data_IF_310571458304
#
_entry.id   IF_310571458304
#
_cell.length_a   1.000
_cell.length_b   1.000
_cell.length_c   1.000
_cell.angle_alpha   90.00
_cell.angle_beta   90.00
_cell.angle_gamma   90.00
#
_symmetry.space_group_name_H-M   'P 1'
#
loop_
_entity.id
_entity.type
_entity.pdbx_description
1 polymer ?
#
# COMPACT_ATOMS: atom_id res chain seq x y z
N UNK A 1 27.21 59.51 37.06
CA UNK A 1 26.28 59.77 37.73
C UNK A 1 24.89 60.14 37.20
N UNK A 2 24.75 59.35 36.44
CA UNK A 2 23.23 58.47 36.56
C UNK A 2 22.19 59.14 36.84
N UNK A 3 21.29 58.39 36.42
CA UNK A 3 19.54 59.36 36.21
C UNK A 3 19.14 60.19 35.01
N UNK A 4 18.58 59.51 34.32
CA UNK A 4 17.53 58.61 33.85
C UNK A 4 16.17 58.69 34.06
N UNK A 5 14.99 58.37 33.11
CA UNK A 5 13.62 58.03 33.52
C UNK A 5 13.21 57.61 31.78
N UNK A 6 12.50 56.92 32.06
CA UNK A 6 12.02 55.74 31.11
C UNK A 6 10.25 56.43 30.97
N UNK A 7 9.72 55.71 29.58
CA UNK A 7 8.15 55.21 29.67
C UNK A 7 7.63 55.69 28.36
N UNK A 8 6.74 54.69 27.60
CA UNK A 8 6.61 54.03 27.07
C UNK A 8 5.26 53.70 26.19
N UNK A 9 5.24 52.40 25.34
CA UNK A 9 3.67 52.24 24.43
C UNK A 9 3.51 53.03 23.62
N UNK A 10 2.61 52.60 22.55
CA UNK A 10 2.18 51.38 21.78
C UNK A 10 1.08 51.70 20.92
N UNK A 11 1.44 50.24 19.58
CA UNK A 11 0.81 50.07 17.96
C UNK A 11 -0.40 50.61 17.65
N UNK A 12 -0.90 50.38 16.37
CA UNK A 12 -1.95 50.13 15.63
C UNK A 12 -2.72 51.94 15.09
N UNK A 13 -3.15 51.75 14.01
CA UNK A 13 -3.67 50.73 13.30
C UNK A 13 -4.12 51.79 11.63
N UNK A 14 -4.09 51.16 10.42
CA UNK A 14 -5.08 51.16 9.12
C UNK A 14 -5.85 52.45 8.60
N UNK A 15 -5.65 52.44 7.08
CA UNK A 15 -6.84 52.72 6.37
C UNK A 15 -7.24 54.54 5.48
N UNK A 16 -6.33 54.21 4.57
CA UNK A 16 -7.28 54.62 3.44
C UNK A 16 -7.08 56.29 2.64
N UNK A 17 -6.81 55.97 1.40
CA UNK A 17 -7.82 56.56 0.19
C UNK A 17 -7.19 58.15 -0.23
N UNK A 18 -7.07 58.41 -1.26
CA UNK A 18 -6.56 59.58 -1.70
C UNK A 18 -5.95 59.39 -3.47
N UNK A 19 -6.76 58.97 -4.18
CA UNK A 19 -6.77 58.79 -5.58
C UNK A 19 -6.27 60.52 -6.53
N UNK A 20 -5.25 60.28 -7.34
CA UNK A 20 -5.01 60.99 -8.72
C UNK A 20 -5.01 59.99 -9.86
N UNK A 21 -5.83 59.95 -10.43
CA UNK A 21 -6.22 59.37 -11.88
C UNK A 21 -5.90 60.50 -12.75
N UNK A 22 -5.26 60.27 -14.04
CA UNK A 22 -4.71 61.01 -14.83
C UNK A 22 -5.34 60.18 -15.90
N UNK A 23 -6.47 60.33 -17.09
CA UNK A 23 -6.75 59.70 -17.89
C UNK A 23 -6.31 60.38 -19.16
N UNK A 24 -5.50 59.52 -20.01
CA UNK A 24 -5.22 59.24 -20.85
C UNK A 24 -5.30 58.17 -22.23
N UNK A 25 -6.29 57.87 -23.69
CA UNK A 25 -7.05 57.04 -23.97
C UNK A 25 -5.60 56.15 -24.75
N UNK A 26 -6.58 54.42 -24.20
CA UNK A 26 -6.88 53.54 -25.99
C UNK A 26 -5.74 52.53 -26.09
N UNK A 27 -5.26 51.57 -25.16
CA UNK A 27 -5.59 50.33 -26.34
C UNK A 27 -5.04 48.72 -25.19
N UNK A 28 -6.05 48.09 -25.13
CA UNK A 28 -5.70 47.21 -23.84
C UNK A 28 -5.07 46.00 -24.16
N UNK A 29 -3.78 45.83 -23.54
CA UNK A 29 -3.50 44.60 -23.43
C UNK A 29 -3.82 44.02 -22.06
N UNK A 30 -4.67 43.56 -21.68
CA UNK A 30 -4.77 42.61 -20.39
C UNK A 30 -2.94 41.90 -19.97
N UNK A 31 -2.58 42.48 -18.97
CA UNK A 31 -0.99 41.72 -18.68
C UNK A 31 -1.62 40.77 -17.80
N UNK A 32 -1.82 39.41 -18.36
CA UNK A 32 -2.00 38.34 -17.30
C UNK A 32 -0.52 37.92 -16.52
N UNK A 33 -0.99 38.21 -15.71
CA UNK A 33 0.57 37.57 -14.41
C UNK A 33 0.62 36.10 -15.07
N UNK A 34 1.58 35.52 -15.50
CA UNK A 34 1.98 34.36 -15.34
C UNK A 34 2.30 33.86 -14.79
N UNK A 35 1.48 33.06 -14.06
CA UNK A 35 2.48 31.73 -12.93
C UNK A 35 3.46 31.19 -13.79
N UNK A 36 4.63 31.21 -13.62
CA UNK A 36 5.79 30.62 -13.85
C UNK A 36 5.88 29.25 -13.48
N UNK A 37 4.63 28.40 -14.18
CA UNK A 37 4.79 26.97 -13.82
C UNK A 37 6.74 26.75 -14.33
N UNK A 38 7.06 26.23 -12.74
CA UNK A 38 8.65 26.13 -13.42
C UNK A 38 8.38 24.09 -13.57
N UNK A 39 8.19 23.90 -14.94
CA UNK A 39 8.53 22.90 -15.76
C UNK A 39 9.75 22.19 -14.90
N UNK A 40 9.32 21.11 -14.06
CA UNK A 40 10.55 20.36 -13.54
C UNK A 40 10.60 19.08 -14.48
N UNK A 41 11.59 18.80 -15.04
CA UNK A 41 12.19 17.86 -16.16
C UNK A 41 12.15 16.80 -15.27
N UNK A 42 11.05 15.77 -16.01
CA UNK A 42 11.42 14.45 -15.50
C UNK A 42 12.22 13.37 -16.24
N UNK A 43 13.50 13.30 -15.52
CA UNK A 43 14.65 12.69 -15.59
C UNK A 43 14.31 11.17 -16.44
N UNK A 44 13.21 10.14 -15.30
CA UNK A 44 13.23 9.32 -15.53
C UNK A 44 12.41 9.10 -16.72
N UNK A 45 11.19 9.68 -17.08
CA UNK A 45 10.84 9.80 -18.63
C UNK A 45 11.60 10.44 -19.73
N UNK A 46 12.43 11.22 -19.77
CA UNK A 46 13.80 11.83 -20.58
C UNK A 46 14.46 11.00 -20.59
N UNK A 47 15.05 9.74 -19.57
CA UNK A 47 15.95 8.51 -19.70
C UNK A 47 15.02 7.30 -20.85
N UNK A 48 14.11 6.82 -20.42
CA UNK A 48 13.52 6.03 -20.78
C UNK A 48 13.03 6.37 -22.57
N UNK A 49 12.73 7.36 -22.43
CA UNK A 49 12.36 7.85 -24.10
C UNK A 49 13.57 7.95 -25.03
N UNK A 50 14.93 7.53 -24.68
CA UNK A 50 16.06 7.22 -25.30
C UNK A 50 17.30 6.04 -24.83
N UNK A 51 16.82 5.55 -24.16
CA UNK A 51 17.11 4.06 -24.12
C UNK A 51 15.80 2.87 -24.51
N UNK A 52 15.90 1.96 -24.89
CA UNK A 52 15.25 0.72 -25.33
C UNK A 52 15.55 -0.07 -24.08
N UNK A 53 14.33 -0.23 -23.28
CA UNK A 53 14.61 -0.78 -21.96
C UNK A 53 12.97 -1.77 -22.35
N UNK A 54 13.51 -3.00 -21.67
CA UNK A 54 12.51 -4.47 -21.77
C UNK A 54 12.31 -4.77 -20.14
N UNK A 55 12.93 -3.77 -19.38
CA UNK A 55 12.81 -4.20 -17.68
C UNK A 55 11.50 -3.60 -17.28
N UNK A 56 10.97 -1.72 -17.96
CA UNK A 56 10.29 -1.33 -17.48
C UNK A 56 11.13 0.05 -16.84
N UNK A 57 10.53 1.51 -17.08
CA UNK A 57 10.64 2.68 -16.27
C UNK A 57 11.56 2.62 -14.80
N UNK A 58 11.01 1.13 -13.83
CA UNK A 58 11.33 1.15 -12.64
C UNK A 58 12.50 1.12 -12.22
N UNK A 59 13.65 0.40 -13.29
CA UNK A 59 14.82 -0.20 -13.19
C UNK A 59 15.63 1.03 -13.51
N UNK A 60 15.55 2.00 -14.25
CA UNK A 60 15.85 3.44 -14.02
C UNK A 60 15.82 4.64 -13.12
N UNK A 61 14.76 4.41 -12.22
CA UNK A 61 14.52 5.00 -11.09
C UNK A 61 15.02 4.45 -9.81
N UNK A 62 15.23 3.25 -10.03
CA UNK A 62 16.00 2.42 -9.30
C UNK A 62 17.50 2.25 -9.41
N UNK A 63 18.30 2.49 -10.53
CA UNK A 63 19.53 3.40 -10.98
C UNK A 63 19.90 3.98 -10.29
N UNK A 64 18.99 5.38 -10.41
CA UNK A 64 19.39 6.84 -9.78
C UNK A 64 19.51 7.07 -8.36
N UNK A 65 18.51 5.94 -7.86
CA UNK A 65 17.91 6.13 -6.55
C UNK A 65 19.78 5.29 -5.33
N UNK A 66 19.89 4.18 -6.37
CA UNK A 66 21.14 3.48 -5.76
C UNK A 66 22.70 4.12 -5.82
N UNK A 67 22.52 4.85 -7.21
CA UNK A 67 23.52 6.09 -7.23
C UNK A 67 23.78 7.56 -6.33
N UNK A 68 22.54 7.55 -5.99
CA UNK A 68 22.34 8.69 -4.56
C UNK A 68 22.93 8.24 -3.60
N UNK A 69 22.19 6.61 -3.01
CA UNK A 69 22.35 5.84 -1.56
C UNK A 69 23.78 5.10 -1.62
N UNK A 70 24.03 5.37 -2.57
CA UNK A 70 26.01 4.57 -2.39
C UNK A 70 26.67 5.36 -3.40
N UNK A 71 27.03 6.92 -3.16
CA UNK A 71 27.97 7.39 -3.61
C UNK A 71 29.66 6.82 -4.48
N UNK A 72 29.99 6.96 -5.32
CA UNK A 72 31.03 5.87 -5.74
C UNK A 72 30.68 4.01 -6.07
N UNK A 73 29.29 4.14 -6.26
CA UNK A 73 28.91 2.89 -6.87
C UNK A 73 29.32 2.62 -8.26
N UNK A 74 29.75 1.21 -8.06
CA UNK A 74 30.54 1.08 -9.10
C UNK A 74 29.33 0.57 -10.44
N UNK A 75 29.31 0.61 -12.30
CA UNK A 75 28.64 0.19 -12.88
C UNK A 75 27.57 -1.33 -13.23
N UNK A 76 29.35 -1.93 -12.67
CA UNK A 76 28.93 -3.55 -12.17
C UNK A 76 27.92 -3.28 -11.27
N UNK A 77 28.09 -3.00 -10.15
CA UNK A 77 27.33 -3.07 -8.97
C UNK A 77 25.76 -2.40 -9.25
N UNK A 78 26.08 -1.25 -9.92
CA UNK A 78 24.57 -0.82 -10.28
C UNK A 78 23.42 -1.67 -11.02
N UNK A 79 24.20 -2.44 -12.31
CA UNK A 79 23.94 -3.53 -13.09
C UNK A 79 23.26 -4.65 -12.03
N UNK A 80 24.13 -5.07 -11.48
CA UNK A 80 24.01 -6.34 -10.60
C UNK A 80 22.45 -5.90 -9.42
N UNK A 81 22.34 -4.91 -9.06
CA UNK A 81 21.39 -4.15 -7.89
C UNK A 81 20.01 -3.89 -8.51
N UNK A 82 19.92 -3.48 -10.10
CA UNK A 82 19.10 -3.44 -10.87
C UNK A 82 18.38 -5.02 -11.82
N UNK A 83 19.25 -5.79 -11.42
CA UNK A 83 19.22 -7.25 -12.89
C UNK A 83 19.61 -6.63 -14.04
N UNK A 84 20.10 -5.64 -14.17
CA UNK A 84 20.40 -5.00 -15.91
C UNK A 84 21.70 -6.01 -16.28
N UNK A 85 21.29 -6.14 -17.33
CA UNK A 85 23.34 -6.25 -18.23
C UNK A 85 23.77 -5.01 -18.04
N UNK A 86 25.54 -5.32 -18.04
CA UNK A 86 25.59 -4.00 -18.03
C UNK A 86 26.16 -3.47 -18.37
N UNK A 87 25.76 -3.28 -19.86
CA UNK A 87 25.57 -2.77 -21.48
C UNK A 87 24.65 -1.14 -21.21
N UNK A 88 23.01 -2.53 -20.72
CA UNK A 88 22.05 -1.38 -20.50
C UNK A 88 22.19 -0.70 -19.25
N UNK A 89 22.56 -0.87 -18.29
CA UNK A 89 23.09 -0.26 -17.36
C UNK A 89 24.08 0.89 -17.23
N UNK A 90 24.88 0.79 -18.07
CA UNK A 90 25.90 1.79 -18.73
C UNK A 90 24.88 2.96 -19.62
N UNK A 91 24.08 2.80 -20.43
CA UNK A 91 23.59 3.29 -21.15
C UNK A 91 22.32 4.11 -20.45
N UNK A 92 21.70 4.04 -19.32
CA UNK A 92 21.10 4.62 -18.54
C UNK A 92 22.08 5.58 -17.89
N UNK A 93 23.25 4.87 -17.20
CA UNK A 93 23.89 5.77 -16.68
C UNK A 93 24.63 7.28 -17.82
N UNK A 94 25.01 6.79 -18.67
CA UNK A 94 25.51 7.65 -19.27
C UNK A 94 24.31 8.73 -20.02
N UNK A 95 22.87 8.08 -20.38
CA UNK A 95 21.55 9.34 -20.23
C UNK A 95 21.14 10.35 -19.11
N UNK A 96 21.78 9.80 -18.32
CA UNK A 96 21.97 10.24 -16.54
C UNK A 96 23.03 11.69 -16.71
N UNK A 97 24.20 11.02 -16.83
CA UNK A 97 25.29 12.60 -17.51
C UNK A 97 25.08 13.00 -18.55
N UNK A 98 24.68 12.59 -19.58
CA UNK A 98 24.04 13.90 -20.62
C UNK A 98 23.03 14.70 -19.84
N UNK A 99 22.46 14.30 -18.99
CA UNK A 99 21.49 15.16 -18.76
C UNK A 99 21.54 16.43 -17.44
N UNK A 100 22.90 15.82 -16.61
CA UNK A 100 23.76 16.59 -15.98
C UNK A 100 23.14 15.99 -14.56
N UNK A 101 22.26 14.54 -14.18
CA UNK A 101 21.82 14.04 -13.11
C UNK A 101 22.98 13.04 -12.39
N UNK A 102 23.70 12.68 -12.88
CA UNK A 102 25.04 11.79 -12.49
C UNK A 102 26.54 12.06 -13.42
N UNK A 103 27.46 11.86 -12.23
CA UNK A 103 28.48 12.03 -12.78
C UNK A 103 29.62 11.03 -12.30
N UNK A 104 31.02 10.75 -13.17
CA UNK A 104 31.71 9.83 -13.10
C UNK A 104 32.98 10.27 -12.44
N UNK A 105 33.50 9.96 -11.30
CA UNK A 105 34.60 10.25 -10.94
C UNK A 105 34.35 9.47 -9.21
N UNK A 106 35.36 8.28 -9.45
CA UNK A 106 35.67 7.57 -8.51
C UNK A 106 34.69 6.73 -8.53
N UNK A 107 34.09 6.39 -9.34
CA UNK A 107 32.25 6.06 -9.21
C UNK A 107 31.40 6.70 -9.81
N UNK A 108 30.19 6.08 -9.53
CA UNK A 108 28.86 6.95 -10.09
C UNK A 108 28.27 7.46 -9.05
N UNK A 109 28.18 9.07 -9.01
CA UNK A 109 27.62 9.50 -8.08
C UNK A 109 26.74 10.55 -8.72
N UNK A 110 25.53 11.07 -7.38
CA UNK A 110 24.71 12.47 -8.19
C UNK A 110 25.44 13.53 -8.09
N UNK A 111 24.90 14.23 -8.97
CA UNK A 111 25.32 15.90 -9.14
C UNK A 111 24.43 16.45 -7.98
N UNK A 112 24.68 17.81 -8.10
CA UNK A 112 23.88 18.70 -6.96
C UNK A 112 22.20 18.13 -7.81
N UNK A 113 22.01 18.87 -8.49
CA UNK A 113 20.53 18.66 -9.26
C UNK A 113 19.71 17.35 -9.37
N UNK A 114 21.09 16.41 -9.88
CA UNK A 114 20.46 14.78 -9.19
C UNK A 114 20.25 14.91 -7.86
N UNK A 115 20.84 15.05 -6.94
CA UNK A 115 20.51 15.03 -5.41
C UNK A 115 18.87 15.58 -4.79
N UNK A 116 18.97 16.92 -5.95
CA UNK A 116 17.82 17.64 -5.43
C UNK A 116 16.35 16.75 -6.22
N UNK A 117 16.30 16.32 -7.00
CA UNK A 117 15.39 15.34 -7.90
C UNK A 117 15.20 14.00 -6.87
N UNK A 118 16.49 13.60 -6.93
CA UNK A 118 16.11 12.12 -5.74
C UNK A 118 14.99 12.94 -4.78
N UNK A 119 15.56 14.17 -4.09
CA UNK A 119 14.95 14.53 -2.79
C UNK A 119 13.25 14.86 -2.90
N UNK A 120 13.48 15.51 -3.71
CA UNK A 120 12.00 16.41 -4.03
C UNK A 120 11.02 15.31 -4.79
N UNK A 121 11.20 14.90 -6.12
CA UNK A 121 10.78 14.42 -7.09
C UNK A 121 10.45 13.06 -6.78
N UNK A 122 11.46 12.59 -6.23
CA UNK A 122 10.91 10.84 -5.86
C UNK A 122 10.76 10.74 -4.30
N UNK A 123 10.93 11.64 -3.74
CA UNK A 123 10.50 11.68 -2.03
C UNK A 123 11.48 11.26 -1.31
N UNK A 124 12.77 11.27 -1.64
CA UNK A 124 13.52 10.94 -0.30
C UNK A 124 14.48 11.88 0.39
N UNK A 125 13.87 13.23 0.48
CA UNK A 125 14.47 14.35 0.99
C UNK A 125 13.86 14.07 2.68
N UNK A 126 14.69 13.86 3.48
CA UNK A 126 14.62 13.88 4.88
C UNK A 126 14.87 12.56 5.36
N UNK A 127 14.83 11.63 4.25
CA UNK A 127 14.92 10.09 4.75
C UNK A 127 15.88 9.34 6.05
N UNK A 128 16.12 8.94 6.70
CA UNK A 128 17.15 8.17 7.56
C UNK A 128 17.64 7.00 6.32
N UNK A 129 18.42 7.56 6.37
CA UNK A 129 19.37 6.87 5.23
C UNK A 129 20.22 5.37 6.02
N UNK A 130 20.55 5.53 6.76
CA UNK A 130 21.12 4.36 7.53
C UNK A 130 19.92 3.65 8.38
N UNK A 131 18.72 3.75 8.62
CA UNK A 131 17.45 2.69 8.81
C UNK A 131 16.72 2.43 7.70
N UNK A 132 17.18 3.22 6.57
CA UNK A 132 16.70 2.44 4.91
C UNK A 132 17.81 1.78 4.67
N UNK A 133 19.14 1.61 4.55
CA UNK A 133 19.97 0.97 4.24
C UNK A 133 19.96 -0.56 4.86
N UNK A 134 19.64 -0.49 6.18
CA UNK A 134 19.55 -1.18 7.70
C UNK A 134 18.27 -2.45 6.67
N UNK A 135 17.17 -2.01 6.65
CA UNK A 135 15.72 -2.00 5.66
C UNK A 135 15.99 -3.05 4.70
N UNK A 136 16.62 -2.82 3.84
CA UNK A 136 16.83 -2.89 1.84
C UNK A 136 17.99 -3.94 2.34
N UNK A 137 18.94 -4.27 3.55
CA UNK A 137 19.48 -5.26 3.21
C UNK A 137 18.72 -6.82 3.64
N UNK A 138 19.42 -7.55 2.28
CA UNK A 138 18.76 -8.66 2.23
C UNK A 138 18.62 -10.07 3.95
N UNK A 139 19.63 -9.50 4.52
CA UNK A 139 19.71 -10.47 5.84
C UNK A 139 19.81 -9.25 7.10
N UNK A 140 18.67 -8.99 7.82
CA UNK A 140 18.61 -7.99 8.02
C UNK A 140 17.62 -8.73 9.43
N UNK A 141 17.75 -8.14 10.87
CA UNK A 141 16.97 -8.19 11.80
C UNK A 141 15.98 -6.64 12.09
N UNK A 142 15.17 -6.80 10.82
CA UNK A 142 14.10 -5.50 11.35
C UNK A 142 13.08 -5.25 12.04
N UNK A 143 13.21 -6.15 12.63
CA UNK A 143 11.88 -6.84 13.85
C UNK A 143 12.64 -5.93 15.50
N UNK A 144 14.03 -5.72 15.19
CA UNK A 144 14.91 -5.31 16.59
C UNK A 144 14.74 -3.55 15.86
N UNK A 145 14.93 -3.35 14.28
CA UNK A 145 15.25 -2.05 13.91
C UNK A 145 13.87 -1.26 13.97
N UNK A 146 12.70 -1.85 14.27
CA UNK A 146 11.57 -1.34 14.23
C UNK A 146 10.50 -1.77 15.39
N UNK A 147 11.36 -1.41 16.63
CA UNK A 147 10.56 -2.59 17.48
C UNK A 147 9.59 -1.42 18.17
N UNK A 148 9.90 -0.08 17.77
CA UNK A 148 9.15 1.21 18.14
C UNK A 148 7.64 0.89 17.54
N UNK A 149 8.11 0.94 16.31
CA UNK A 149 6.83 0.50 15.57
C UNK A 149 6.18 -0.65 15.61
N UNK A 150 6.33 -1.76 15.90
CA UNK A 150 6.49 -3.27 16.46
C UNK A 150 5.36 -2.76 17.74
N UNK A 151 5.65 -2.15 18.51
CA UNK A 151 5.31 -1.56 19.87
C UNK A 151 3.78 -0.54 19.83
N UNK A 152 3.92 0.21 18.90
CA UNK A 152 2.92 1.41 18.73
C UNK A 152 1.83 0.39 17.87
N UNK A 153 1.93 -0.28 16.47
CA UNK A 153 1.35 -1.51 16.31
C UNK A 153 0.38 -2.51 16.96
N UNK A 154 1.04 -2.90 17.97
CA UNK A 154 0.31 -3.82 18.87
C UNK A 154 -0.82 -3.14 19.39
N UNK A 155 -0.51 -1.81 20.09
CA UNK A 155 -1.33 -1.17 20.85
C UNK A 155 -2.62 -0.60 19.57
N UNK A 156 -2.60 -0.42 18.83
CA UNK A 156 -3.60 0.26 17.47
C UNK A 156 -4.11 -1.44 17.42
N UNK A 157 -3.58 -2.99 16.80
CA UNK A 157 -4.28 -3.77 16.58
C UNK A 157 -5.40 -4.25 17.67
N UNK A 158 -4.48 -4.05 19.00
CA UNK A 158 -5.30 -4.75 20.18
C UNK A 158 -7.16 -4.00 20.03
N UNK A 159 -6.84 -2.77 19.57
CA UNK A 159 -8.37 -1.63 18.85
C UNK A 159 -9.25 -2.08 18.09
N UNK A 160 -8.61 -2.99 17.03
CA UNK A 160 -9.46 -3.12 15.60
C UNK A 160 -10.69 -3.72 15.70
N UNK A 161 -11.75 -3.25 15.24
CA UNK A 161 -13.09 -4.02 15.00
C UNK A 161 -12.46 -5.37 15.04
N UNK A 162 -13.71 -6.04 15.57
CA UNK A 162 -13.83 -7.50 15.41
C UNK A 162 -14.22 -7.98 13.85
N UNK A 163 -13.62 -9.13 13.67
CA UNK A 163 -13.56 -9.94 12.07
C UNK A 163 -14.89 -10.27 12.09
N UNK A 164 -15.59 -9.74 11.15
CA UNK A 164 -16.87 -10.45 10.31
C UNK A 164 -16.08 -11.80 9.20
N UNK A 165 -16.76 -13.05 9.91
CA UNK A 165 -15.80 -14.24 9.11
C UNK A 165 -16.86 -14.25 8.02
N UNK A 166 -18.17 -13.64 7.73
CA UNK A 166 -19.14 -13.91 7.36
C UNK A 166 -18.46 -13.49 5.55
N UNK A 167 -17.66 -12.61 5.55
CA UNK A 167 -17.10 -11.83 4.59
C UNK A 167 -15.64 -11.94 4.32
N UNK A 168 -15.40 -13.54 4.84
CA UNK A 168 -13.80 -14.18 4.51
C UNK A 168 -13.03 -13.14 5.70
N UNK A 169 -12.92 -12.41 6.42
CA UNK A 169 -11.93 -11.48 7.37
C UNK A 169 -11.17 -12.47 8.56
N UNK A 170 -9.72 -12.13 8.69
CA UNK A 170 -9.05 -13.24 8.96
C UNK A 170 -8.18 -11.64 10.07
N UNK A 171 -7.32 -12.24 10.96
CA UNK A 171 -6.86 -11.64 12.10
C UNK A 171 -4.69 -11.88 11.78
N UNK A 172 -4.67 -11.03 10.74
CA UNK A 172 -2.92 -10.90 10.93
C UNK A 172 -2.39 -11.01 12.19
N UNK A 173 -1.23 -11.54 12.21
CA UNK A 173 -0.23 -11.05 13.43
C UNK A 173 0.03 -9.01 13.05
N UNK A 174 1.02 -8.59 13.91
CA UNK A 174 1.58 -7.39 14.06
C UNK A 174 2.73 -7.57 13.16
N UNK A 175 3.58 -8.34 12.99
CA UNK A 175 4.55 -8.99 12.23
C UNK A 175 4.14 -9.04 10.88
N UNK A 176 3.60 -9.73 11.12
CA UNK A 176 2.81 -10.18 9.51
C UNK A 176 2.41 -8.63 8.76
N UNK A 177 1.31 -7.80 9.30
CA UNK A 177 1.15 -6.49 8.48
C UNK A 177 2.40 -5.54 8.53
N UNK A 178 3.40 -5.48 9.66
CA UNK A 178 4.74 -4.75 9.24
C UNK A 178 5.55 -5.65 8.35
N UNK A 179 5.64 -6.67 8.30
CA UNK A 179 6.66 -7.19 7.49
C UNK A 179 6.22 -6.94 5.70
N UNK A 180 4.73 -6.77 5.48
CA UNK A 180 4.40 -6.56 4.25
C UNK A 180 4.87 -4.93 3.69
N UNK A 181 4.60 -4.17 5.07
CA UNK A 181 5.33 -2.67 4.99
C UNK A 181 6.77 -2.63 4.19
N UNK A 182 7.54 -3.63 5.30
CA UNK A 182 8.46 -3.50 4.80
C UNK A 182 9.16 -4.83 3.01
N UNK A 183 8.33 -5.23 3.01
CA UNK A 183 8.10 -5.88 1.73
C UNK A 183 7.97 -4.31 0.60
N UNK A 184 6.99 -3.88 1.05
CA UNK A 184 6.95 -3.14 0.35
C UNK A 184 8.09 -1.96 -0.25
N UNK A 185 8.42 -2.00 1.24
CA UNK A 185 10.36 -0.17 0.95
C UNK A 185 11.26 -1.61 -0.17
N UNK A 186 11.00 -2.69 0.58
CA UNK A 186 12.39 -3.25 -0.60
C UNK A 186 11.70 -3.60 -1.80
N UNK A 187 10.35 -3.64 -2.55
CA UNK A 187 10.13 -3.29 -3.90
C UNK A 187 9.88 -2.01 -4.41
N UNK A 188 10.62 -1.09 -3.74
CA UNK A 188 10.73 0.20 -3.91
C UNK A 188 9.74 0.76 -4.34
N UNK A 189 8.13 0.15 -3.82
CA UNK A 189 7.37 0.84 -3.85
C UNK A 189 6.56 1.70 -3.05
N UNK A 190 7.33 2.16 -2.04
CA UNK A 190 7.01 2.56 -0.58
C UNK A 190 6.96 4.23 -0.96
N UNK A 191 7.96 4.63 -0.89
CA UNK A 191 8.62 6.23 -1.07
C UNK A 191 8.54 7.16 -2.21
N UNK A 192 7.48 7.90 -1.73
CA UNK A 192 7.19 8.42 -3.46
C UNK A 192 6.37 7.79 -4.13
N UNK A 193 5.23 7.02 -4.14
CA UNK A 193 4.61 6.02 -4.45
C UNK A 193 2.88 6.39 -3.78
N UNK A 194 2.37 5.87 -4.70
CA UNK A 194 0.63 5.87 -4.61
C UNK A 194 0.21 4.44 -4.72
N UNK A 195 -0.42 3.99 -2.81
CA UNK A 195 -0.56 2.54 -3.19
C UNK A 195 -1.90 2.44 -2.75
N UNK A 196 -2.90 1.03 -3.21
CA UNK A 196 -3.66 1.13 -3.16
C UNK A 196 -3.68 0.02 -2.13
N UNK A 197 -4.64 -0.09 -1.14
CA UNK A 197 -5.20 -1.31 -0.39
C UNK A 197 -6.54 -1.93 -0.22
N UNK A 198 -6.49 -3.33 -1.28
CA UNK A 198 -8.28 -4.06 -1.78
C UNK A 198 -8.35 -4.68 -0.60
N UNK A 199 -9.30 -4.42 0.38
CA UNK A 199 -9.31 -5.19 1.61
C UNK A 199 -8.25 -4.60 2.27
N UNK A 200 -8.56 -4.20 3.32
CA UNK A 200 -7.64 -3.86 4.41
C UNK A 200 -7.68 -4.46 6.01
N UNK A 201 -8.56 -5.02 6.34
CA UNK A 201 -8.73 -6.05 7.85
C UNK A 201 -7.33 -6.09 8.53
N UNK A 202 -6.45 -6.49 7.93
CA UNK A 202 -5.10 -6.58 8.60
C UNK A 202 -4.56 -5.29 8.82
N UNK A 203 -4.92 -4.27 8.63
CA UNK A 203 -4.42 -2.67 8.84
C UNK A 203 -3.15 -3.00 8.35
N UNK A 204 -2.98 -2.92 7.12
CA UNK A 204 -1.81 -3.13 6.02
C UNK A 204 -1.48 -1.29 5.78
N UNK A 205 -2.45 -0.61 5.45
CA UNK A 205 -2.43 0.60 5.45
C UNK A 205 -1.88 1.68 6.55
N UNK A 206 -2.33 1.01 7.40
CA UNK A 206 -1.41 1.68 9.09
C UNK A 206 -0.06 1.31 9.15
N UNK A 207 0.19 -0.25 8.63
CA UNK A 207 1.65 -0.37 8.72
C UNK A 207 2.46 0.45 7.88
N UNK A 208 1.77 0.67 6.68
CA UNK A 208 2.83 1.43 5.64
C UNK A 208 2.62 2.91 6.22
N UNK A 209 1.93 3.77 6.72
CA UNK A 209 1.85 4.88 7.24
C UNK A 209 2.75 4.98 8.34
N UNK A 210 2.95 4.20 9.39
CA UNK A 210 3.92 4.11 10.21
C UNK A 210 5.05 3.71 10.13
N UNK A 211 5.46 2.68 9.59
CA UNK A 211 6.71 2.92 8.30
C UNK A 211 7.44 4.44 7.59
N UNK A 212 6.91 4.56 6.76
CA UNK A 212 6.74 5.98 6.51
C UNK A 212 7.36 6.90 7.18
N UNK A 213 6.53 7.20 8.32
CA UNK A 213 6.77 7.82 9.53
C UNK A 213 8.02 7.81 9.98
N UNK A 214 8.36 6.67 10.40
CA UNK A 214 9.32 6.19 11.37
C UNK A 214 10.97 6.15 10.05
N UNK A 215 10.45 6.31 8.54
CA UNK A 215 11.43 6.16 7.87
C UNK A 215 11.89 8.11 7.81
N UNK A 216 10.94 9.26 8.15
CA UNK A 216 11.16 10.36 8.32
C UNK A 216 11.20 10.70 9.20
N UNK A 217 11.50 11.07 10.41
CA UNK A 217 11.34 11.32 11.43
C UNK A 217 10.99 12.92 11.60
N UNK A 218 11.61 13.98 10.69
CA UNK A 218 11.43 14.99 10.66
C UNK A 218 10.62 15.63 9.94
N UNK A 219 10.20 15.10 9.15
CA UNK A 219 9.20 15.48 7.73
C UNK A 219 7.58 15.36 8.02
N UNK A 220 6.98 15.94 8.04
CA UNK A 220 5.42 15.99 7.81
C UNK A 220 4.95 16.31 6.20
N UNK A 221 4.04 15.48 5.43
CA UNK A 221 3.39 15.27 4.56
C UNK A 221 4.06 14.75 3.42
N UNK A 222 4.71 13.06 3.85
CA UNK A 222 5.27 12.38 2.42
C UNK A 222 4.41 12.43 1.40
N UNK A 223 5.10 12.43 0.41
CA UNK A 223 4.42 11.97 -1.24
C UNK A 223 3.95 10.77 -1.05
N UNK A 224 3.98 10.25 -0.58
CA UNK A 224 3.28 8.79 -0.50
C UNK A 224 2.31 8.96 -0.30
N UNK A 225 1.25 8.29 -1.16
CA UNK A 225 -0.36 8.49 -0.85
C UNK A 225 -0.86 6.93 -0.94
N UNK A 226 -1.85 6.59 0.32
CA UNK A 226 -2.35 5.37 0.32
C UNK A 226 -3.92 5.66 0.87
N UNK A 227 -4.44 4.66 -0.13
CA UNK A 227 -5.73 4.93 0.01
C UNK A 227 -6.60 3.21 -0.15
N UNK A 228 -7.41 3.17 1.15
CA UNK A 228 -7.87 1.91 1.47
C UNK A 228 -9.23 1.81 0.68
N UNK A 229 -9.68 0.99 0.12
CA UNK A 229 -10.60 0.37 -0.17
C UNK A 229 -11.63 -0.85 0.42
N UNK A 230 -12.77 -0.66 1.01
CA UNK A 230 -13.13 -1.89 1.44
C UNK A 230 -14.91 -1.60 1.54
N UNK A 231 -15.75 -3.16 1.65
CA UNK A 231 -16.89 -3.19 2.39
C UNK A 231 -17.36 -2.61 3.50
N UNK A 232 -16.51 -2.79 4.71
CA UNK A 232 -16.81 -2.95 5.76
C UNK A 232 -16.82 -1.63 6.26
N UNK A 233 -17.86 -0.45 6.35
CA UNK A 233 -17.47 0.43 7.43
C UNK A 233 -17.26 0.74 8.62
N UNK A 234 -16.65 -0.12 9.40
CA UNK A 234 -16.07 -0.24 10.75
C UNK A 234 -14.76 -0.72 10.64
N UNK A 235 -14.23 -0.92 9.71
CA UNK A 235 -12.64 -0.83 9.34
C UNK A 235 -12.68 0.30 9.09
N UNK A 236 -12.73 1.00 8.12
CA UNK A 236 -12.69 2.04 7.10
C UNK A 236 -12.63 3.28 7.77
N UNK A 237 -13.67 3.52 8.86
CA UNK A 237 -13.91 4.44 10.03
C UNK A 237 -12.24 4.77 10.83
N UNK A 238 -12.28 2.93 11.55
CA UNK A 238 -11.30 2.53 12.37
C UNK A 238 -9.88 3.27 11.61
N UNK A 239 -9.38 2.87 10.82
CA UNK A 239 -7.75 2.96 10.07
C UNK A 239 -8.00 4.84 10.02
N UNK A 240 -9.62 5.04 9.10
CA UNK A 240 -9.73 6.67 9.27
C UNK A 240 -8.93 7.52 10.51
N UNK A 241 -10.13 6.93 11.53
CA UNK A 241 -9.37 7.59 12.83
C UNK A 241 -8.51 7.20 13.72
N UNK A 242 -7.61 6.37 13.36
CA UNK A 242 -5.78 5.88 13.51
C UNK A 242 -4.88 6.75 12.40
N UNK A 243 -5.43 6.89 10.92
CA UNK A 243 -4.73 7.99 10.01
C UNK A 243 -4.79 9.67 10.75
N UNK A 244 -5.68 9.85 11.48
CA UNK A 244 -6.10 11.50 12.06
C UNK A 244 -5.09 11.08 13.34
N UNK A 245 -4.95 10.27 14.31
CA UNK A 245 -4.24 10.36 15.38
C UNK A 245 -2.83 10.28 15.02
N UNK A 246 -2.66 9.37 14.32
CA UNK A 246 -0.54 9.16 13.73
C UNK A 246 -0.52 10.28 12.33
N UNK A 247 -1.27 11.22 12.29
CA UNK A 247 -0.88 12.49 11.07
C UNK A 247 -0.28 11.53 10.13
N UNK A 248 -0.95 10.03 9.67
CA UNK A 248 -1.02 9.12 8.34
C UNK A 248 -1.60 9.73 7.05
N UNK A 249 -0.78 9.57 5.89
CA UNK A 249 -1.63 9.73 4.22
C UNK A 249 -2.26 8.95 3.89
N UNK A 250 -3.93 8.44 5.12
CA UNK A 250 -4.35 7.37 4.40
C UNK A 250 -6.05 8.33 4.12
N UNK A 251 -6.25 7.83 2.94
CA UNK A 251 -7.50 7.66 2.80
C UNK A 251 -8.48 6.53 2.39
N UNK A 252 -9.70 6.50 2.99
CA UNK A 252 -11.03 5.39 3.09
C UNK A 252 -11.88 5.48 2.55
N UNK A 253 -12.80 4.65 1.30
CA UNK A 253 -12.98 4.83 0.17
C UNK A 253 -14.53 3.76 0.16
N UNK A 254 -15.27 3.85 0.97
CA UNK A 254 -16.34 2.47 0.87
C UNK A 254 -16.48 2.22 -0.15
N UNK A 255 -16.56 0.96 -0.45
CA UNK A 255 -16.73 0.11 -2.27
C UNK A 255 -16.86 -1.09 -2.08
N UNK A 256 -18.17 -2.05 -2.78
CA UNK A 256 -18.47 -2.88 -2.82
C UNK A 256 -17.89 -3.38 -3.69
N UNK A 257 -17.16 -4.43 -3.70
CA UNK A 257 -16.05 -4.90 -5.02
C UNK A 257 -16.89 -5.49 -6.18
N UNK A 258 -18.08 -5.84 -5.91
CA UNK A 258 -18.92 -6.77 -6.34
C UNK A 258 -19.12 -5.76 -7.44
N UNK A 259 -19.20 -4.53 -7.59
CA UNK A 259 -19.59 -3.38 -8.32
C UNK A 259 -18.10 -2.97 -9.45
N UNK A 260 -18.29 -2.28 -10.41
CA UNK A 260 -17.69 -1.72 -11.51
C UNK A 260 -17.10 -0.76 -9.99
N UNK A 261 -15.48 -0.80 -10.54
CA UNK A 261 -14.70 0.64 -9.82
C UNK A 261 -15.02 1.87 -10.89
N UNK A 262 -15.49 3.01 -10.12
CA UNK A 262 -15.31 4.51 -10.44
C UNK A 262 -14.24 4.72 -11.92
N UNK A 263 -14.21 5.06 -12.68
CA UNK A 263 -13.10 5.20 -13.80
C UNK A 263 -12.51 6.36 -13.31
N UNK A 264 -13.03 7.27 -12.58
CA UNK A 264 -11.77 8.47 -12.06
C UNK A 264 -10.42 7.82 -11.07
N UNK A 265 -10.59 6.39 -10.84
CA UNK A 265 -9.87 5.93 -10.22
C UNK A 265 -8.74 4.95 -10.93
N UNK A 266 -8.98 4.59 -12.14
CA UNK A 266 -8.00 4.15 -13.05
C UNK A 266 -6.76 4.59 -13.07
N UNK A 267 -5.82 4.23 -13.34
CA UNK A 267 -4.18 4.56 -13.86
C UNK A 267 -3.57 5.37 -12.82
N UNK A 268 -3.89 5.44 -11.22
CA UNK A 268 -3.29 6.51 -10.28
C UNK A 268 -2.46 5.86 -9.57
N UNK A 269 -2.36 4.25 -9.32
CA UNK A 269 -1.38 3.96 -8.18
C UNK A 269 -0.18 2.93 -8.70
N UNK A 270 1.15 2.90 -7.86
CA UNK A 270 2.02 2.39 -8.50
C UNK A 270 2.32 1.12 -8.19
N UNK A 271 1.47 0.55 -7.27
CA UNK A 271 1.10 -0.75 -6.55
C UNK A 271 -0.34 -1.31 -5.92
N UNK A 272 -0.60 -2.35 -5.24
CA UNK A 272 -1.91 -2.31 -4.76
C UNK A 272 -0.89 -3.68 -3.75
N UNK A 273 -1.70 -3.68 -2.72
CA UNK A 273 -2.08 -4.77 -1.43
C UNK A 273 -3.70 -5.72 -1.70
N UNK A 274 -3.45 -6.64 -1.84
CA UNK A 274 -4.99 -7.55 -0.90
C UNK A 274 -4.40 -8.85 -0.39
N UNK A 275 -5.58 -9.23 0.09
CA UNK A 275 -5.79 -10.39 0.89
C UNK A 275 -6.96 -11.38 0.72
N UNK A 276 -7.65 -11.00 -0.51
CA UNK A 276 -8.83 -11.74 -0.82
C UNK A 276 -9.23 -12.90 -0.30
N UNK A 277 -10.93 -12.92 -0.44
CA UNK A 277 -11.62 -14.16 -0.15
C UNK A 277 -11.19 -15.39 -0.73
N UNK A 278 -10.57 -16.79 -0.35
CA UNK A 278 -9.45 -17.52 -0.14
C UNK A 278 -10.54 -18.49 -1.55
N UNK A 279 -11.24 -17.99 -2.18
CA UNK A 279 -12.12 -19.03 -3.33
C UNK A 279 -11.17 -18.40 -4.45
N UNK A 280 -11.04 -18.90 -5.49
CA UNK A 280 -10.25 -18.89 -6.68
C UNK A 280 -11.39 -17.39 -7.45
N UNK A 281 -12.79 -17.19 -7.31
CA UNK A 281 -13.13 -16.11 -7.96
C UNK A 281 -13.15 -14.68 -7.18
N UNK A 282 -12.63 -15.19 -6.07
CA UNK A 282 -12.14 -13.73 -4.79
C UNK A 282 -11.14 -13.22 -5.05
N UNK A 283 -9.94 -14.47 -5.76
CA UNK A 283 -8.99 -13.91 -5.84
C UNK A 283 -8.52 -12.95 -7.05
N UNK A 284 -9.66 -13.53 -8.23
CA UNK A 284 -9.89 -13.38 -9.51
C UNK A 284 -10.47 -11.91 -9.29
N UNK A 285 -11.20 -11.60 -9.12
CA UNK A 285 -12.37 -10.47 -8.54
C UNK A 285 -11.18 -8.99 -8.12
N UNK A 286 -10.54 -9.42 -6.91
CA UNK A 286 -9.58 -8.49 -5.73
C UNK A 286 -8.32 -8.00 -7.01
N UNK A 287 -7.91 -9.33 -7.47
CA UNK A 287 -6.86 -9.09 -8.35
C UNK A 287 -7.34 -8.24 -9.66
N UNK A 288 -8.87 -8.26 -10.30
CA UNK A 288 -9.03 -7.27 -11.16
C UNK A 288 -9.37 -5.89 -10.96
N UNK A 289 -10.19 -5.90 -9.68
CA UNK A 289 -10.33 -4.75 -9.07
C UNK A 289 -9.07 -3.49 -9.30
N UNK A 290 -8.06 -4.44 -8.49
CA UNK A 290 -6.18 -3.87 -8.15
C UNK A 290 -5.74 -3.28 -9.34
N UNK A 291 -5.63 -4.21 -10.49
CA UNK A 291 -5.54 -3.75 -11.67
C UNK A 291 -6.13 -2.92 -12.53
N UNK A 292 -6.70 -2.30 -12.23
CA UNK A 292 -7.82 -1.30 -12.89
C UNK A 292 -7.27 -0.32 -12.30
N UNK A 293 -6.79 -0.32 -11.03
CA UNK A 293 -6.37 1.05 -10.37
C UNK A 293 -4.81 1.31 -10.50
N UNK A 294 -3.83 0.49 -11.14
CA UNK A 294 -2.54 0.68 -11.63
C UNK A 294 -2.21 1.41 -12.31
N UNK A 295 -1.47 2.28 -12.72
CA UNK A 295 -0.63 3.19 -14.08
C UNK A 295 -0.54 2.26 -15.21
N UNK A 296 -0.66 2.32 -16.10
CA UNK A 296 -0.54 1.36 -17.30
C UNK A 296 0.73 1.43 -17.36
N UNK A 297 1.90 0.73 -16.63
CA UNK A 297 3.48 1.15 -16.36
C UNK A 297 3.42 -0.61 -16.53
N UNK A 298 4.66 -1.58 -17.34
CA UNK A 298 5.36 -2.44 -17.14
C UNK A 298 5.86 -2.19 -15.53
N UNK A 299 5.94 -3.30 -14.82
CA UNK A 299 6.75 -3.87 -13.71
C UNK A 299 5.84 -3.10 -12.19
N UNK A 300 4.76 -2.92 -12.06
CA UNK A 300 4.07 -2.33 -11.03
C UNK A 300 3.89 -3.40 -10.17
N UNK A 301 4.49 -3.26 -8.85
CA UNK A 301 3.87 -4.78 -8.14
C UNK A 301 2.68 -4.79 -7.95
N UNK A 302 2.27 -6.19 -7.95
CA UNK A 302 1.06 -6.90 -6.88
C UNK A 302 1.61 -7.52 -5.54
N UNK A 303 0.67 -6.97 -4.80
CA UNK A 303 1.07 -7.83 -3.35
C UNK A 303 0.18 -8.52 -3.16
N UNK A 304 0.31 -9.82 -3.10
CA UNK A 304 -1.20 -10.88 -3.10
C UNK A 304 -0.98 -11.76 -1.83
N UNK A 305 -1.54 -11.20 -0.75
CA UNK A 305 -1.78 -12.42 0.35
C UNK A 305 -2.66 -13.60 0.16
N UNK A 306 -2.39 -15.10 0.47
CA UNK A 306 -3.06 -16.63 -0.02
C UNK A 306 -3.12 -17.33 0.55
N UNK A 307 -4.01 -18.11 1.24
CA UNK A 307 -3.63 -19.22 1.86
C UNK A 307 -2.89 -20.34 0.83
N UNK A 308 -1.65 -21.21 1.56
CA UNK A 308 -1.53 -22.02 0.99
C UNK A 308 -2.37 -23.14 0.09
N UNK A 309 -2.61 -23.99 -1.27
CA UNK A 309 -2.81 -24.59 -1.83
C UNK A 309 -2.57 -25.63 -2.57
N UNK A 310 -3.44 -26.92 -2.78
CA UNK A 310 -2.93 -27.98 -3.27
C UNK A 310 -2.48 -27.81 -4.68
N UNK A 311 -1.64 -28.33 -5.15
CA UNK A 311 -0.64 -28.18 -6.46
C UNK A 311 -2.03 -27.91 -7.73
N UNK A 312 -2.75 -28.58 -7.69
CA UNK A 312 -4.31 -28.32 -8.60
C UNK A 312 -4.73 -26.97 -8.66
N UNK A 313 -4.72 -26.47 -7.65
CA UNK A 313 -5.51 -25.20 -7.35
C UNK A 313 -4.48 -24.35 -7.14
N UNK A 314 -3.27 -24.20 -7.28
CA UNK A 314 -2.02 -23.22 -7.18
C UNK A 314 -1.84 -23.20 -8.91
N UNK A 315 -1.83 -24.74 -9.66
CA UNK A 315 -1.82 -24.83 -10.90
C UNK A 315 -3.15 -23.90 -11.94
N UNK A 316 -4.18 -23.68 -11.11
CA UNK A 316 -4.91 -23.20 -11.54
C UNK A 316 -5.01 -21.17 -11.07
N UNK A 317 -4.87 -21.28 -10.14
CA UNK A 317 -4.21 -19.67 -9.13
C UNK A 317 -3.58 -19.26 -10.75
N UNK A 318 -2.36 -19.67 -11.10
CA UNK A 318 -0.99 -19.41 -12.02
C UNK A 318 -1.89 -19.41 -13.32
N UNK A 319 -2.72 -20.11 -13.95
CA UNK A 319 -3.60 -20.06 -15.18
C UNK A 319 -3.91 -18.71 -15.02
N UNK A 320 -4.31 -18.43 -14.27
CA UNK A 320 -5.37 -16.79 -14.33
C UNK A 320 -4.29 -15.51 -13.88
N UNK A 321 -3.23 -15.92 -13.59
CA UNK A 321 -1.85 -14.50 -13.63
C UNK A 321 -1.80 -14.52 -14.75
N UNK A 322 -1.18 -15.95 -15.72
CA UNK A 322 -1.57 -15.59 -17.08
C UNK A 322 -2.26 -15.10 -18.04
N UNK A 323 -3.43 -15.43 -17.68
CA UNK A 323 -4.61 -15.04 -18.36
C UNK A 323 -4.95 -13.24 -17.95
N UNK A 324 -4.61 -12.73 -17.14
CA UNK A 324 -4.42 -10.70 -16.38
C UNK A 324 -3.09 -10.70 -17.12
N UNK A 325 -2.33 -11.54 -17.90
CA UNK A 325 -1.09 -10.91 -18.05
C UNK A 325 -0.01 -10.43 -17.37
N UNK A 326 0.04 -10.91 -15.83
CA UNK A 326 0.78 -10.82 -14.57
C UNK A 326 2.20 -12.05 -15.28
N UNK A 327 3.19 -11.45 -14.14
CA UNK A 327 4.75 -12.04 -13.87
C UNK A 327 4.35 -12.76 -12.52
N UNK A 328 4.77 -13.79 -12.48
CA UNK A 328 5.30 -14.03 -10.90
C UNK A 328 6.71 -13.67 -10.52
N UNK A 329 6.85 -12.87 -9.82
CA UNK A 329 8.19 -12.66 -9.21
C UNK A 329 8.58 -13.29 -8.42
N UNK A 330 7.98 -13.50 -7.16
CA UNK A 330 8.45 -14.35 -6.84
C UNK A 330 7.24 -15.11 -5.37
N UNK A 331 7.51 -16.44 -4.90
CA UNK A 331 6.42 -16.84 -3.72
C UNK A 331 6.81 -16.92 -2.49
N UNK A 332 7.06 -16.37 -1.10
CA UNK A 332 7.13 -16.34 -0.29
C UNK A 332 6.43 -17.03 0.33
N UNK A 333 6.61 -18.05 1.30
CA UNK A 333 5.95 -19.49 1.83
C UNK A 333 6.41 -18.72 3.35
N UNK A 334 5.14 -19.50 3.85
CA UNK A 334 4.93 -18.68 5.89
C UNK A 334 4.76 -17.57 5.72
N UNK A 335 4.64 -16.65 4.79
CA UNK A 335 4.53 -15.30 4.99
C UNK A 335 3.86 -14.34 5.94
N UNK A 336 2.92 -15.15 5.48
CA UNK A 336 1.40 -14.25 6.59
C UNK A 336 1.45 -15.00 7.66
N UNK A 337 1.01 -15.06 8.77
CA UNK A 337 0.49 -15.24 9.89
C UNK A 337 -0.39 -14.87 10.36
N UNK A 338 -1.57 -15.84 11.05
CA UNK A 338 -2.98 -15.26 11.22
C UNK A 338 -3.20 -15.93 12.75
N UNK A 339 -3.81 -15.09 13.42
CA UNK A 339 -4.59 -15.76 14.68
C UNK A 339 -5.71 -15.93 14.79
N UNK A 340 -5.77 -17.69 15.68
CA UNK A 340 -6.95 -17.88 15.15
C UNK A 340 -7.36 -18.99 14.06
N UNK A 341 -6.71 -18.65 13.30
CA UNK A 341 -6.98 -19.61 11.44
C UNK A 341 -6.81 -21.11 11.45
N UNK A 342 -6.63 -21.51 12.46
CA UNK A 342 -6.35 -23.44 12.61
C UNK A 342 -6.85 -23.64 11.48
N UNK A 343 -7.52 -24.07 10.40
CA UNK A 343 -7.96 -24.59 9.48
C UNK A 343 -6.97 -24.53 8.03
N UNK A 344 -5.83 -23.18 8.16
CA UNK A 344 -5.07 -23.43 6.89
C UNK A 344 -3.71 -23.54 7.56
N UNK A 345 -3.72 -23.90 9.28
CA UNK A 345 -2.46 -23.86 9.76
C UNK A 345 -1.71 -22.51 10.24
N UNK A 346 -2.68 -21.50 10.63
CA UNK A 346 -2.31 -20.00 10.88
C UNK A 346 -1.25 -19.35 10.12
N UNK A 347 -0.87 -20.34 8.91
CA UNK A 347 -0.24 -19.61 7.81
C UNK A 347 -0.26 -18.95 6.69
N UNK A 348 -0.10 -18.80 5.69
CA UNK A 348 -0.20 -18.30 4.25
C UNK A 348 0.82 -17.57 3.89
N UNK A 349 0.95 -17.52 2.18
CA UNK A 349 1.76 -17.09 1.31
C UNK A 349 1.69 -16.01 0.64
N UNK A 350 2.52 -14.95 0.35
CA UNK A 350 2.98 -13.61 0.24
C UNK A 350 3.29 -13.70 -1.60
N UNK A 351 2.56 -13.43 -2.34
CA UNK A 351 2.94 -13.48 -3.92
C UNK A 351 2.97 -12.32 -4.57
N UNK A 352 4.24 -12.05 -5.04
CA UNK A 352 5.07 -10.78 -5.68
C UNK A 352 4.85 -10.85 -7.41
N UNK A 353 3.42 -10.19 -7.69
CA UNK A 353 3.26 -10.66 -9.22
C UNK A 353 3.48 -8.99 -9.37
N UNK A 354 4.08 -9.08 -11.26
CA UNK A 354 4.53 -7.82 -11.65
C UNK A 354 3.57 -7.62 -12.98
N UNK A 355 3.50 -6.16 -13.16
CA UNK A 355 2.43 -6.24 -14.47
C UNK A 355 3.68 -6.11 -15.44
N UNK A 356 3.06 -7.09 -16.60
CA UNK A 356 3.51 -6.54 -18.08
C UNK A 356 2.82 -6.22 -18.80
N UNK A 357 3.64 -5.30 -20.65
CA UNK A 357 2.57 -4.72 -21.45
C UNK A 357 0.80 -5.36 -21.36
N UNK A 358 0.57 -6.42 -21.56
CA UNK A 358 -0.23 -7.31 -21.72
C UNK A 358 -1.54 -7.42 -20.18
N UNK A 359 -0.97 -6.79 -19.16
CA UNK A 359 -1.82 -6.49 -17.69
C UNK A 359 -3.05 -6.21 -18.38
N UNK A 360 -4.29 -6.58 -18.09
CA UNK A 360 -5.47 -6.74 -17.95
C UNK A 360 -6.12 -7.05 -17.09
N UNK A 361 -7.39 -6.27 -16.42
CA UNK A 361 -8.31 -7.23 -15.25
C UNK A 361 -9.05 -8.21 -16.09
N UNK A 362 -9.42 -9.03 -15.74
CA UNK A 362 -9.93 -9.99 -16.03
C UNK A 362 -11.72 -9.72 -15.70
N UNK A 363 -11.96 -9.25 -14.95
CA UNK A 363 -13.16 -8.80 -14.43
C UNK A 363 -12.96 -7.16 -14.28
N UNK A 364 -14.30 -6.70 -15.11
CA UNK A 364 -14.43 -5.53 -15.45
C UNK A 364 -15.89 -4.52 -15.55
N UNK A 365 -17.15 -5.32 -15.46
CA UNK A 365 -18.41 -5.68 -15.19
C UNK A 365 -18.77 -5.84 -13.42
N UNK A 366 -19.94 -6.12 -12.99
CA UNK A 366 -20.97 -6.64 -12.07
C UNK A 366 -20.13 -7.93 -12.24
N UNK A 367 -20.00 -8.45 -10.73
CA UNK A 367 -20.07 -9.30 -10.14
C UNK A 367 -20.89 -10.26 -9.73
N UNK A 368 -21.61 -11.41 -10.09
CA UNK A 368 -22.78 -11.86 -9.51
C UNK A 368 -22.78 -13.38 -8.83
N UNK A 369 -21.33 -13.93 -9.03
CA UNK A 369 -21.25 -15.15 -8.43
C UNK A 369 -20.71 -15.14 -6.58
N UNK A 370 -20.67 -16.20 -6.59
CA UNK A 370 -20.03 -16.42 -4.99
C UNK A 370 -18.70 -16.27 -4.76
N UNK A 371 -18.83 -15.58 -3.71
CA UNK A 371 -17.33 -14.55 -3.40
C UNK A 371 -16.66 -15.44 -2.47
N UNK A 372 -17.41 -15.38 -1.41
CA UNK A 372 -17.20 -15.48 -0.04
C UNK A 372 -16.91 -17.18 0.50
N UNK A 373 -16.18 -17.83 1.28
CA UNK A 373 -15.90 -19.08 1.43
C UNK A 373 -16.86 -19.71 1.89
N UNK A 374 -17.98 -18.67 2.63
CA UNK A 374 -19.22 -19.75 3.60
C UNK A 374 -20.28 -19.31 2.08
N UNK A 375 -20.12 -18.95 1.08
CA UNK A 375 -21.17 -19.06 -0.18
C UNK A 375 -20.53 -20.21 -0.91
N UNK A 376 -19.41 -20.26 -1.37
CA UNK A 376 -18.80 -21.53 -1.92
C UNK A 376 -19.17 -22.86 -1.32
N UNK A 377 -18.56 -22.74 -0.20
CA UNK A 377 -18.62 -24.16 0.96
C UNK A 377 -19.88 -23.83 2.41
N UNK A 378 -21.01 -24.24 1.45
CA UNK A 378 -22.15 -24.03 2.14
C UNK A 378 -21.98 -25.34 3.25
N UNK A 379 -21.78 -24.70 4.63
CA UNK A 379 -21.60 -25.60 6.08
C UNK A 379 -22.17 -25.04 6.72
N UNK A 380 -22.92 -26.20 7.43
CA UNK A 380 -24.07 -26.09 8.61
C UNK A 380 -23.15 -27.12 9.81
N UNK A 381 -22.67 -26.10 10.30
CA UNK A 381 -22.10 -26.50 12.12
C UNK A 381 -23.52 -26.67 12.94
N UNK A 382 -23.58 -28.29 13.75
CA UNK A 382 -24.42 -28.15 14.72
C UNK A 382 -23.61 -28.01 16.26
N UNK A 383 -24.39 -27.64 17.22
CA UNK A 383 -23.98 -27.24 18.34
C UNK A 383 -24.74 -27.50 19.32
N UNK A 384 -24.05 -28.08 20.57
CA UNK A 384 -25.73 -28.22 21.90
C UNK A 384 -25.23 -27.40 22.79
N UNK A 385 -26.09 -26.58 23.17
CA UNK A 385 -25.98 -25.84 24.46
C UNK A 385 -25.62 -26.45 25.40
N UNK A 386 -24.88 -26.51 26.36
CA UNK A 386 -24.29 -27.26 27.61
C UNK A 386 -24.92 -27.29 28.95
N UNK A 387 -26.30 -26.31 28.97
CA UNK A 387 -26.50 -25.87 29.93
C UNK A 387 -28.09 -26.76 30.26
N UNK A 388 -28.86 -26.96 28.85
CA UNK A 388 -30.09 -26.83 28.47
C UNK A 388 -29.94 -28.25 27.62
N UNK A 389 -29.23 -28.69 26.73
CA UNK A 389 -28.72 -29.83 25.54
C UNK A 389 -29.59 -29.03 24.54
N UNK A 390 -29.90 -28.30 24.40
CA UNK A 390 -30.60 -27.73 23.15
C UNK A 390 -29.75 -27.79 22.12
N UNK A 391 -30.24 -27.85 21.10
CA UNK A 391 -29.39 -28.35 19.56
C UNK A 391 -29.77 -27.24 18.51
N UNK A 392 -28.70 -26.56 18.15
CA UNK A 392 -28.63 -25.13 17.13
C UNK A 392 -27.78 -25.54 16.18
N UNK A 393 -28.23 -25.30 14.76
CA UNK A 393 -27.47 -24.86 13.76
C UNK A 393 -26.84 -23.73 13.34
N UNK A 394 -25.84 -23.57 12.94
CA UNK A 394 -24.51 -22.46 12.78
C UNK A 394 -23.89 -22.16 11.25
N UNK A 395 -24.87 -21.50 10.92
CA UNK A 395 -24.21 -21.43 9.39
C UNK A 395 -25.59 -20.79 8.01
N UNK A 396 -24.95 -20.29 6.97
CA UNK A 396 -25.56 -19.45 6.23
C UNK A 396 -27.52 -19.89 6.29
N UNK A 397 -27.29 -20.90 6.42
CA UNK A 397 -29.29 -21.59 6.50
C UNK A 397 -29.30 -22.15 7.93
N UNK A 398 -28.25 -21.81 9.09
CA UNK A 398 -28.80 -22.32 10.21
C UNK A 398 -29.68 -21.37 10.98
N UNK A 399 -29.72 -21.84 12.24
CA UNK A 399 -30.72 -20.88 13.17
C UNK A 399 -30.01 -19.75 13.04
N UNK A 400 -28.49 -19.62 13.38
CA UNK A 400 -27.79 -18.85 13.16
C UNK A 400 -26.52 -18.36 12.25
N UNK A 401 -25.94 -16.96 11.80
CA UNK A 401 -25.02 -17.14 10.65
C UNK A 401 -23.65 -17.59 11.52
N UNK A 402 -23.41 -17.10 12.18
CA UNK A 402 -21.44 -17.73 12.97
C UNK A 402 -21.66 -18.14 14.30
N UNK A 403 -21.08 -18.65 15.33
CA UNK A 403 -21.12 -18.75 16.38
C UNK A 403 -20.73 -18.25 17.31
N UNK A 404 -20.05 -17.34 17.16
CA UNK A 404 -19.86 -16.25 17.33
C UNK A 404 -21.34 -14.74 18.07
N UNK A 405 -22.12 -14.75 16.64
CA UNK A 405 -23.37 -14.54 16.82
C UNK A 405 -24.32 -15.57 18.01
N UNK A 406 -24.36 -16.91 17.67
CA UNK A 406 -24.88 -17.30 18.96
C UNK A 406 -24.63 -17.40 20.03
N UNK A 407 -22.96 -16.90 20.56
CA UNK A 407 -22.25 -16.72 22.03
C UNK A 407 -22.94 -15.50 22.35
N UNK A 408 -23.32 -14.19 21.62
CA UNK A 408 -23.55 -13.18 21.85
C UNK A 408 -24.93 -12.90 22.30
N UNK A 409 -25.94 -13.64 21.44
CA UNK A 409 -27.17 -13.99 21.56
C UNK A 409 -27.42 -14.90 23.05
N UNK A 410 -26.90 -16.02 22.92
CA UNK A 410 -27.12 -16.77 24.76
C UNK A 410 -28.24 -18.22 23.67
N UNK A 411 -28.39 -19.19 24.06
CA UNK A 411 -29.35 -20.14 23.70
C UNK A 411 -30.85 -19.81 24.06
N UNK A 412 -31.76 -19.59 23.01
CA UNK A 412 -32.99 -19.03 22.79
C UNK A 412 -33.82 -20.22 23.41
N UNK A 413 -33.16 -20.99 24.27
CA UNK A 413 -34.00 -21.77 25.76
C UNK A 413 -33.86 -21.83 26.88
N UNK A 414 -32.07 -21.30 27.45
CA UNK A 414 -32.07 -21.06 28.18
C UNK A 414 -31.34 -19.87 29.13
N UNK A 415 -31.14 -18.90 27.80
CA UNK A 415 -29.96 -17.80 27.52
C UNK A 415 -28.28 -18.32 28.10
N UNK A 416 -28.15 -19.33 28.06
CA UNK A 416 -26.93 -19.75 28.14
C UNK A 416 -25.89 -19.27 26.78
N UNK A 417 -24.69 -18.91 26.97
CA UNK A 417 -23.91 -18.47 26.11
C UNK A 417 -22.51 -19.48 26.12
N UNK A 418 -22.75 -20.83 26.25
CA UNK A 418 -21.75 -21.83 26.14
C UNK A 418 -22.77 -23.27 25.28
N UNK A 419 -21.61 -23.22 24.51
CA UNK A 419 -22.19 -24.33 23.66
C UNK A 419 -20.78 -25.52 23.18
N UNK A 420 -21.02 -26.58 22.98
CA UNK A 420 -20.16 -27.75 22.13
C UNK A 420 -20.41 -27.81 20.64
N UNK A 421 -19.28 -28.34 20.00
CA UNK A 421 -19.72 -28.52 18.86
C UNK A 421 -20.12 -30.08 18.92
N UNK A 422 -21.17 -30.02 18.03
CA UNK A 422 -21.50 -31.39 17.73
C UNK A 422 -20.94 -32.48 16.20
N UNK A 423 -21.26 -31.59 15.26
CA UNK A 423 -21.21 -32.01 13.47
C UNK A 423 -20.88 -31.18 12.72
N UNK A 424 -20.28 -31.44 12.05
CA UNK A 424 -20.36 -30.41 10.69
C UNK A 424 -20.56 -31.37 9.02
N UNK A 425 -21.97 -30.32 8.90
CA UNK A 425 -22.02 -31.04 7.41
C UNK A 425 -22.06 -29.98 6.58
N UNK A 426 -21.28 -30.64 5.08
CA UNK A 426 -21.52 -29.86 3.71
C UNK A 426 -22.70 -29.75 2.99
N UNK A 427 -23.75 -28.56 2.43
CA UNK A 427 -24.52 -28.39 1.58
C UNK A 427 -24.21 -28.42 0.50
#
# INVERSE_FOLDING_TARGET
>A
MVHGLLSFCSFTEEACMGSRVFFFQGKGKSILKEKSVIHVINYIEAVQSRVRLQEGPQVIEQLLIASYMRPGISTKELARHTYLPVPVAAAIKKEFMKAGVLVQERGVRCTHSGKLYVEHELGYGGLDQELYRSLMAEENDWQTELSDVLTRLTEILELRPQVDVQIDQSQCTVETSLRRAVLCLREHSLIGKNIMCVGDDDLVSISLGLLLKRLFPNMKGQRAGITVIDIDERFLQFISGMAKREDLSIACRRIDLRQPLPREWSGQYDCFFTDPPYTLQGMILFLSRGIQTLKKVKGNPIFLSFAHKSPDVTLSMQREFVRMGLSVKQVLLHFNQYIGAQMIGNSGQMIVLKTTELTAPHITDFFEDELYTGEVRRTVRTYRCIQCGGVLQVGIQGDFPTIEELKNQGCPICASHTFAWLAKRTI
#
